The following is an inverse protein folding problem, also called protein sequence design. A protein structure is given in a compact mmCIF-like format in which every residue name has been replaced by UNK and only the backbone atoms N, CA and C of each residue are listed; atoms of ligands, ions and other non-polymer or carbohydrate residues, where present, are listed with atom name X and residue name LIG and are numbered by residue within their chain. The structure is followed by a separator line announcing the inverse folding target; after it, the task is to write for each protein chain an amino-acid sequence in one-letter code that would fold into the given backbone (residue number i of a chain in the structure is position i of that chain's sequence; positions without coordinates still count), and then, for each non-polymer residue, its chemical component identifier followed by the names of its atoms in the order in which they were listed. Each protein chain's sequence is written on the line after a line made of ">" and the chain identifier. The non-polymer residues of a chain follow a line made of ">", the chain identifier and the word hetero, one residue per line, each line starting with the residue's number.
data_IF_069623275929
#
_entry.id   IF_069623275929
#
_cell.length_a   1.000
_cell.length_b   1.000
_cell.length_c   1.000
_cell.angle_alpha   90.00
_cell.angle_beta   90.00
_cell.angle_gamma   90.00
#
_symmetry.space_group_name_H-M   'P 1'
#
loop_
_entity.id
_entity.type
_entity.pdbx_description
1 polymer ?
#
# COMPACT_ATOMS: atom_id res chain seq x y z
N UNK A 1 9.98 4.20 -15.56
CA UNK A 1 9.10 4.90 -15.13
C UNK A 1 9.68 5.34 -13.70
N UNK A 2 9.48 6.36 -12.61
CA UNK A 2 9.40 6.77 -11.89
C UNK A 2 8.38 6.61 -11.60
N UNK A 3 7.43 6.24 -9.72
CA UNK A 3 6.28 6.41 -9.71
C UNK A 3 6.86 6.87 -7.92
N UNK A 4 5.33 7.43 -7.59
CA UNK A 4 4.91 7.86 -6.44
C UNK A 4 3.52 7.64 -6.09
N UNK A 5 3.19 6.70 -5.34
CA UNK A 5 1.87 6.09 -4.75
C UNK A 5 1.91 6.35 -2.97
N UNK A 6 0.55 6.84 -2.90
CA UNK A 6 -0.24 6.54 -1.51
C UNK A 6 -0.91 5.35 -1.42
N UNK A 7 -1.44 4.41 -1.09
CA UNK A 7 -1.53 3.25 -0.64
C UNK A 7 -2.09 3.17 0.56
N UNK A 8 -4.04 1.87 0.53
CA UNK A 8 -3.68 1.46 1.90
C UNK A 8 -3.71 0.08 1.46
N UNK A 9 -2.76 -0.57 1.84
CA UNK A 9 -2.24 -1.93 2.08
C UNK A 9 -3.14 -2.82 2.77
N UNK A 10 -3.65 -3.46 2.17
CA UNK A 10 -4.98 -4.22 3.02
C UNK A 10 -5.05 -5.80 2.38
N UNK A 11 -5.22 -6.82 2.94
CA UNK A 11 -4.83 -8.24 2.67
C UNK A 11 -6.20 -9.23 3.00
N UNK A 12 -7.09 -10.02 2.31
CA UNK A 12 -8.19 -10.34 2.90
C UNK A 12 -7.87 -11.81 3.23
N UNK A 13 -8.18 -12.35 4.36
CA UNK A 13 -7.81 -13.86 5.07
C UNK A 13 -8.75 -14.39 5.72
N UNK A 14 -9.57 -14.96 5.77
CA UNK A 14 -10.66 -15.61 5.85
C UNK A 14 -11.88 -14.74 6.45
N UNK A 15 -12.02 -14.02 4.70
CA UNK A 15 -13.17 -13.18 4.71
C UNK A 15 -13.06 -11.98 5.44
N UNK A 16 -11.87 -11.60 6.27
CA UNK A 16 -11.41 -10.71 7.46
C UNK A 16 -10.39 -9.73 6.60
N UNK A 17 -10.53 -8.12 6.39
CA UNK A 17 -9.86 -7.45 5.35
C UNK A 17 -8.68 -7.11 6.89
N UNK A 18 -7.54 -7.32 6.55
CA UNK A 18 -6.50 -6.64 7.60
C UNK A 18 -5.16 -5.61 6.56
N UNK A 19 -4.86 -4.76 7.80
CA UNK A 19 -3.85 -3.82 7.21
C UNK A 19 -2.72 -4.40 7.30
N UNK A 20 -1.70 -4.51 6.16
CA UNK A 20 -0.73 -5.23 5.88
C UNK A 20 0.54 -4.94 7.23
N UNK A 21 0.90 -3.30 7.02
CA UNK A 21 1.52 -2.75 8.03
C UNK A 21 1.13 -3.70 9.57
N UNK A 22 -0.69 -3.17 9.25
CA UNK A 22 -0.62 -3.85 11.48
C UNK A 22 -0.09 -5.35 11.63
N UNK A 23 -0.61 -6.11 10.58
CA UNK A 23 -0.40 -7.55 10.67
C UNK A 23 0.99 -7.75 10.77
N UNK A 24 2.08 -7.01 9.79
CA UNK A 24 3.31 -7.18 9.94
C UNK A 24 3.98 -6.71 11.33
N UNK A 25 3.67 -5.96 11.74
CA UNK A 25 3.94 -5.26 13.14
C UNK A 25 3.37 -6.66 14.58
N UNK A 26 2.28 -7.03 14.51
CA UNK A 26 1.99 -8.37 15.17
C UNK A 26 2.73 -9.40 14.98
N UNK A 27 3.01 -9.81 13.86
CA UNK A 27 4.33 -11.13 13.79
C UNK A 27 5.26 -10.48 14.29
N UNK A 28 5.93 -9.06 14.23
CA UNK A 28 7.11 -8.91 14.47
C UNK A 28 7.25 -9.24 15.70
N UNK A 29 6.57 -8.36 16.81
CA UNK A 29 6.25 -8.21 18.18
C UNK A 29 6.17 -9.73 18.55
N UNK A 30 5.55 -10.47 18.18
CA UNK A 30 5.63 -11.99 18.17
C UNK A 30 7.01 -13.10 18.25
N UNK A 31 7.83 -12.03 17.08
CA UNK A 31 9.11 -12.43 16.94
C UNK A 31 10.54 -12.14 18.16
N UNK A 32 9.81 -11.00 18.89
CA UNK A 32 10.49 -9.92 19.79
C UNK A 32 10.90 -9.00 18.77
N UNK A 33 10.66 -8.57 17.95
CA UNK A 33 11.23 -7.84 17.31
C UNK A 33 11.16 -6.32 17.66
N UNK A 34 11.75 -5.51 17.34
CA UNK A 34 11.02 -3.56 17.72
C UNK A 34 11.77 -3.07 17.56
N UNK A 35 11.61 -1.41 17.21
CA UNK A 35 11.51 -0.31 17.20
C UNK A 35 12.37 -0.65 15.51
N UNK A 36 13.55 -0.18 14.55
CA UNK A 36 14.44 -0.37 13.90
C UNK A 36 13.46 -1.60 12.62
N UNK A 37 14.23 -2.60 13.51
CA UNK A 37 13.95 -4.16 13.25
C UNK A 37 12.43 -4.33 13.08
N UNK A 38 11.11 -3.94 13.53
CA UNK A 38 10.11 -4.01 13.76
C UNK A 38 9.49 -3.16 12.31
N UNK A 39 9.96 -1.80 12.12
CA UNK A 39 9.57 -1.05 10.87
C UNK A 39 10.26 -1.40 9.63
N UNK A 40 11.40 -2.44 9.56
CA UNK A 40 12.19 -2.94 8.33
C UNK A 40 10.82 -4.31 8.12
N UNK A 41 10.90 -5.02 8.62
CA UNK A 41 9.82 -6.12 8.55
C UNK A 41 8.54 -5.20 7.72
N UNK A 42 8.19 -4.14 8.60
CA UNK A 42 6.67 -3.62 8.09
C UNK A 42 6.88 -3.16 6.42
N UNK A 43 8.09 -3.02 6.31
CA UNK A 43 8.56 -2.14 5.02
C UNK A 43 8.56 -3.29 4.06
N UNK A 44 9.11 -4.24 4.59
CA UNK A 44 8.81 -5.55 3.45
C UNK A 44 7.54 -5.79 2.99
N UNK A 45 7.07 -5.96 4.20
CA UNK A 45 5.88 -6.26 4.12
C UNK A 45 4.81 -5.85 3.40
N UNK A 46 5.11 -4.43 3.01
CA UNK A 46 4.28 -3.39 2.57
C UNK A 46 4.98 -2.96 1.18
N UNK A 47 6.32 -3.62 0.55
CA UNK A 47 7.17 -3.65 -0.67
C UNK A 47 6.67 -4.96 -1.23
N UNK A 48 6.26 -6.07 -0.62
CA UNK A 48 6.11 -7.28 -1.06
C UNK A 48 4.49 -6.99 -1.62
N UNK A 49 3.70 -6.10 -0.79
CA UNK A 49 2.20 -6.00 -1.47
C UNK A 49 2.15 -5.43 -2.61
N UNK A 50 2.96 -4.20 -2.82
CA UNK A 50 2.78 -3.33 -3.81
C UNK A 50 3.54 -4.38 -5.00
N UNK A 51 4.30 -5.32 -5.04
CA UNK A 51 4.96 -6.63 -5.93
C UNK A 51 3.71 -6.84 -6.79
N UNK A 52 3.24 -7.57 -5.78
CA UNK A 52 1.89 -8.76 -6.07
C UNK A 52 0.79 -8.12 -6.56
N UNK A 53 0.56 -6.32 -6.39
CA UNK A 53 -0.21 -5.51 -7.45
C UNK A 53 0.22 -5.70 -8.46
N UNK A 54 1.33 -5.50 -8.39
CA UNK A 54 2.37 -5.29 -9.66
C UNK A 54 2.01 -6.29 -10.78
N UNK A 55 2.19 -7.61 -10.54
CA UNK A 55 1.84 -9.21 -10.96
C UNK A 55 0.42 -8.78 -11.99
N UNK A 56 -0.70 -8.06 -10.74
CA UNK A 56 -1.87 -8.37 -11.33
C UNK A 56 -2.37 -6.78 -12.26
N UNK A 57 -1.83 -5.80 -12.42
CA UNK A 57 -1.65 -4.78 -13.08
C UNK A 57 -0.88 -4.08 -14.20
N UNK A 58 -0.11 -5.07 -14.39
CA UNK A 58 0.80 -5.15 -15.12
C UNK A 58 2.51 -4.30 -15.40
N UNK A 59 3.02 -3.88 -14.14
CA UNK A 59 4.06 -3.82 -13.93
C UNK A 59 5.29 -4.68 -12.73
N UNK A 60 6.16 -4.41 -13.05
CA UNK A 60 7.08 -4.45 -12.31
C UNK A 60 8.13 -3.56 -11.50
N UNK A 61 8.33 -3.71 -9.96
CA UNK A 61 8.66 -2.67 -9.66
C UNK A 61 10.58 -3.21 -9.63
N UNK A 62 11.30 -1.58 -9.83
CA UNK A 62 12.73 -2.33 -10.12
C UNK A 62 13.31 -1.70 -8.55
N UNK A 63 13.14 -0.75 -8.21
CA UNK A 63 13.19 0.20 -6.76
C UNK A 63 12.22 0.63 -6.15
N UNK A 64 11.78 0.60 -4.69
CA UNK A 64 11.19 1.05 -4.33
C UNK A 64 11.45 1.24 -2.45
N UNK A 65 10.98 2.71 -2.57
CA UNK A 65 11.11 3.37 -0.85
C UNK A 65 9.93 3.19 -0.54
N UNK A 66 9.79 2.76 0.87
CA UNK A 66 8.08 2.05 1.86
C UNK A 66 8.30 3.49 3.09
N UNK A 67 7.83 4.67 2.81
CA UNK A 67 7.61 5.59 3.99
C UNK A 67 6.51 5.94 4.45
N UNK A 68 6.17 6.76 5.00
CA UNK A 68 4.99 7.76 5.39
C UNK A 68 3.46 6.77 5.64
N UNK A 69 4.21 6.01 6.97
CA UNK A 69 3.00 5.32 7.34
C UNK A 69 2.13 5.79 8.44
N UNK A 70 0.73 6.08 7.98
CA UNK A 70 -0.07 6.93 8.74
C UNK A 70 -1.22 6.32 9.13
N UNK A 71 -1.73 6.04 10.01
CA UNK A 71 -3.60 5.76 10.51
C UNK A 71 -3.89 6.98 10.73
N UNK A 72 -5.06 7.34 9.83
CA UNK A 72 -6.53 8.22 9.47
C UNK A 72 -7.80 7.73 10.67
N UNK A 73 -7.93 8.53 11.08
CA UNK A 73 -9.39 8.74 11.55
C UNK A 73 -10.38 9.81 11.20
N UNK A 74 -11.12 9.42 10.50
CA UNK A 74 -12.60 10.42 9.74
C UNK A 74 -14.11 10.21 10.52
N UNK A 75 -14.31 11.43 11.31
CA UNK A 75 -16.03 11.30 11.32
C UNK A 75 -16.33 12.18 10.75
N UNK A 76 -17.69 11.64 10.55
CA UNK A 76 -18.38 12.56 9.90
C UNK A 76 -19.76 13.04 10.76
N UNK A 77 -20.08 14.05 10.94
CA UNK A 77 -21.65 14.48 11.77
C UNK A 77 -22.75 13.75 11.53
N UNK A 78 -23.36 13.40 12.98
CA UNK A 78 -24.44 12.74 12.87
C UNK A 78 -24.26 11.10 12.37
N UNK A 79 -22.88 10.63 12.41
CA UNK A 79 -22.23 9.20 12.57
C UNK A 79 -21.89 8.58 13.75
N UNK A 80 -22.52 7.64 14.37
CA UNK A 80 -21.43 6.96 15.56
C UNK A 80 -20.20 6.35 15.16
N UNK A 81 -19.73 5.71 14.39
CA UNK A 81 -19.14 5.06 14.29
C UNK A 81 -18.00 5.81 12.93
N UNK A 82 -16.44 6.11 13.03
CA UNK A 82 -15.78 6.79 12.62
C UNK A 82 -14.84 5.98 11.69
N UNK A 83 -14.84 6.36 10.30
CA UNK A 83 -13.70 5.91 9.10
C UNK A 83 -12.38 5.62 9.98
N UNK A 84 -11.95 4.61 9.58
CA UNK A 84 -10.47 4.17 10.24
C UNK A 84 -9.91 3.48 8.88
N UNK A 85 -8.72 4.36 8.26
CA UNK A 85 -8.18 3.40 7.54
C UNK A 85 -6.56 4.05 7.80
N UNK A 86 -5.61 2.97 6.31
CA UNK A 86 -4.20 3.25 6.81
C UNK A 86 -3.62 4.03 5.26
N UNK A 87 -2.29 4.67 5.53
CA UNK A 87 -2.07 4.79 4.53
C UNK A 87 -0.22 5.08 4.29
N UNK A 88 0.88 4.29 2.85
CA UNK A 88 1.80 4.22 3.32
C UNK A 88 2.60 4.51 1.92
N UNK A 89 3.31 5.75 2.01
CA UNK A 89 3.46 6.21 0.91
C UNK A 89 4.80 5.15 -0.24
N UNK A 90 4.71 5.24 -1.18
CA UNK A 90 5.72 4.56 -2.22
C UNK A 90 6.48 5.47 -2.93
N UNK A 91 7.82 5.36 -3.43
CA UNK A 91 8.72 6.13 -4.07
C UNK A 91 9.17 5.21 -5.25
N UNK A 92 9.51 5.25 -6.09
CA UNK A 92 10.50 3.92 -6.66
C UNK A 92 10.25 4.46 -8.04
N UNK A 93 11.19 3.25 -9.04
CA UNK A 93 11.07 2.79 -10.03
C UNK A 93 10.03 1.85 -10.45
N UNK A 94 9.26 1.56 -11.88
CA UNK A 94 8.83 0.52 -12.16
C UNK A 94 8.99 0.34 -13.79
N UNK A 95 8.91 -0.62 -14.32
CA UNK A 95 8.37 -0.68 -15.64
C UNK A 95 7.07 -1.54 -16.32
N UNK A 96 6.67 -1.40 -17.34
CA UNK A 96 5.38 -2.28 -17.30
C UNK A 96 5.72 -3.26 -18.09
N UNK A 97 5.02 -4.07 -17.77
CA UNK A 97 5.06 -5.49 -18.56
C UNK A 97 3.78 -5.87 -19.33
N UNK A 98 3.04 -5.19 -19.42
CA UNK A 98 1.98 -5.40 -19.90
C UNK A 98 0.74 -4.34 -19.74
N UNK A 99 1.00 -3.18 -21.11
CA UNK A 99 0.68 -2.36 -21.51
C UNK A 99 -1.11 -1.76 -21.38
N UNK A 100 -2.04 -3.03 -21.58
CA UNK A 100 -3.38 -2.73 -21.20
C UNK A 100 -3.83 -3.37 -19.71
N UNK A 101 -3.23 -3.80 -19.23
CA UNK A 101 -3.65 -3.74 -17.74
C UNK A 101 -3.04 -2.67 -16.87
N UNK A 102 -2.16 -2.10 -17.20
CA UNK A 102 -1.42 -1.04 -16.71
C UNK A 102 -2.21 0.11 -17.28
N UNK A 103 -2.82 0.20 -18.30
CA UNK A 103 -3.46 1.71 -18.46
C UNK A 103 -4.69 1.61 -17.60
N UNK A 104 -4.99 -0.05 -17.52
CA UNK A 104 -6.28 -0.41 -16.78
C UNK A 104 -6.43 0.27 -15.47
N UNK A 105 -5.16 -0.31 -14.69
CA UNK A 105 -4.69 -0.13 -13.52
C UNK A 105 -4.67 1.01 -12.71
N UNK A 106 -3.94 2.21 -14.03
CA UNK A 106 -3.73 3.50 -13.90
C UNK A 106 -4.89 4.16 -13.86
N UNK A 107 -5.89 3.91 -14.49
CA UNK A 107 -7.04 4.83 -14.19
C UNK A 107 -8.08 4.50 -12.85
N UNK A 108 -8.07 2.96 -12.56
CA UNK A 108 -8.85 2.48 -11.69
C UNK A 108 -8.30 2.96 -10.04
N UNK A 109 -6.88 2.97 -10.41
CA UNK A 109 -6.02 3.23 -8.72
C UNK A 109 -5.65 1.68 -8.57
N UNK A 110 -4.98 2.24 -7.06
CA UNK A 110 -4.38 0.58 -6.47
C UNK A 110 -5.20 0.48 -5.22
N UNK A 111 -5.23 -0.58 -4.98
CA UNK A 111 -5.60 -1.11 -3.40
C UNK A 111 -6.95 -0.54 -3.31
N UNK A 112 -7.21 -0.03 -1.49
CA UNK A 112 -8.07 0.26 -1.11
C UNK A 112 -8.31 1.72 -0.99
N UNK A 113 -9.45 2.20 -0.12
CA UNK A 113 -9.55 3.97 -0.03
C UNK A 113 -9.30 4.65 -0.94
N UNK A 114 -9.93 4.37 -2.24
CA UNK A 114 -9.77 5.33 -3.28
C UNK A 114 -10.47 6.65 -2.93
N UNK A 115 -11.42 6.72 -2.65
CA UNK A 115 -12.49 7.73 -2.37
C UNK A 115 -11.75 9.16 -1.21
N UNK A 116 -10.81 7.95 -0.31
CA UNK A 116 -10.00 8.93 0.54
C UNK A 116 -8.67 9.42 0.16
N UNK A 117 -8.42 9.29 -1.21
CA UNK A 117 -7.09 9.64 -1.81
C UNK A 117 -5.77 9.06 -1.44
N UNK A 118 -6.02 7.56 -1.64
CA UNK A 118 -5.35 6.51 -1.71
C UNK A 118 -5.49 6.07 -3.15
N UNK A 119 -4.50 5.16 -3.91
CA UNK A 119 -4.03 4.75 -4.37
C UNK A 119 -4.31 5.29 -6.31
N UNK A 120 -3.65 5.67 -5.86
CA UNK A 120 -3.44 7.05 -7.26
C UNK A 120 -2.23 6.93 -7.71
N UNK A 121 -1.76 6.26 -9.16
CA UNK A 121 0.00 6.16 -9.46
C UNK A 121 0.05 7.16 -9.83
N UNK A 122 1.34 7.93 -9.30
CA UNK A 122 1.90 9.10 -10.12
C UNK A 122 2.78 8.64 -10.82
N UNK A 123 3.22 8.90 -12.27
CA UNK A 123 4.22 8.55 -13.06
C UNK A 123 4.95 9.51 -13.56
N UNK A 124 6.06 9.54 -13.46
CA UNK A 124 7.07 10.38 -14.67
C UNK A 124 8.29 9.55 -14.92
N UNK A 125 8.64 10.08 -15.72
CA UNK A 125 9.71 9.79 -17.15
C UNK A 125 11.00 9.61 -16.06
N UNK A 126 11.84 8.64 -16.06
CA UNK A 126 13.15 8.50 -15.19
C UNK A 126 14.47 8.53 -15.40
#
# INVERSE_FOLDING_TARGET
>A
LAFSLRANPVVTRDGKRSDVLMDARHQAKAAGLSGVELWQHQQRRAHHWLVRQGENAGFAVSSCRVDGYQRHRLSKPGQSAAIMFSSVDYDGVLHITDAERFATAARQGLGKSKALGCGLLLLKRA
#
